data_IF_043555873737
#
_entry.id   IF_043555873737
#
_cell.length_a   1.000
_cell.length_b   1.000
_cell.length_c   1.000
_cell.angle_alpha   90.00
_cell.angle_beta   90.00
_cell.angle_gamma   90.00
#
_symmetry.space_group_name_H-M   'P 1'
#
loop_
_entity.id
_entity.type
_entity.pdbx_description
1 polymer ?
#
# COMPACT_ATOMS: atom_id res chain seq x y z
N UNK A 1 -21.17 11.52 17.08
CA UNK A 1 -20.52 10.90 15.85
C UNK A 1 -19.83 11.80 14.83
N UNK A 2 -19.09 11.09 14.66
CA UNK A 2 -17.84 11.53 14.06
C UNK A 2 -18.56 12.29 12.81
N UNK A 3 -18.32 13.48 12.42
CA UNK A 3 -18.23 13.85 10.99
C UNK A 3 -17.48 14.27 10.50
N UNK A 4 -17.40 13.33 9.46
CA UNK A 4 -16.64 12.99 8.45
C UNK A 4 -17.19 14.11 7.50
N UNK A 5 -16.44 15.18 7.79
CA UNK A 5 -16.18 16.31 6.34
C UNK A 5 -15.57 15.68 5.30
N UNK A 6 -17.10 15.57 4.34
CA UNK A 6 -16.85 15.00 3.02
C UNK A 6 -16.02 15.74 1.77
N UNK A 7 -15.32 17.09 2.27
CA UNK A 7 -14.74 17.77 1.66
C UNK A 7 -13.46 17.39 0.67
N UNK A 8 -12.92 16.46 0.94
CA UNK A 8 -11.91 15.55 -0.12
C UNK A 8 -12.24 14.55 -0.90
N UNK A 9 -13.25 14.71 -1.23
CA UNK A 9 -14.18 13.78 -2.53
C UNK A 9 -14.25 14.60 -3.44
N UNK A 10 -13.38 15.11 -3.96
CA UNK A 10 -12.98 16.07 -5.08
C UNK A 10 -12.18 15.08 -5.92
N UNK A 11 -12.55 14.53 -7.26
CA UNK A 11 -14.15 14.23 -7.79
C UNK A 11 -14.04 12.60 -7.80
N UNK A 12 -14.54 11.96 -7.80
CA UNK A 12 -15.22 10.32 -8.04
C UNK A 12 -15.30 10.20 -9.52
N UNK A 13 -14.43 10.84 -10.28
CA UNK A 13 -14.12 11.00 -11.72
C UNK A 13 -13.85 9.66 -12.12
N UNK A 14 -13.43 8.63 -11.31
CA UNK A 14 -13.59 7.14 -11.23
C UNK A 14 -13.78 6.08 -11.37
N UNK A 15 -15.23 6.18 -11.50
CA UNK A 15 -15.91 4.76 -11.25
C UNK A 15 -16.63 5.03 -9.39
N UNK A 16 -17.52 3.64 -9.40
CA UNK A 16 -17.95 3.36 -8.36
C UNK A 16 -16.24 2.02 -7.79
N UNK A 17 -16.77 2.79 -6.38
CA UNK A 17 -15.13 2.05 -5.31
C UNK A 17 -16.25 1.26 -4.57
N UNK A 18 -15.53 -0.37 -4.71
CA UNK A 18 -16.38 -1.55 -4.20
C UNK A 18 -14.92 -1.55 -3.16
N UNK A 19 -15.60 -2.07 -1.59
CA UNK A 19 -14.70 -2.70 -0.63
C UNK A 19 -15.08 -3.21 -0.24
N UNK A 20 -14.34 -4.75 -0.14
CA UNK A 20 -15.12 -6.10 0.87
C UNK A 20 -13.65 -6.49 1.91
N UNK A 21 -14.40 -6.73 3.27
CA UNK A 21 -13.63 -7.17 4.40
C UNK A 21 -13.97 -8.45 4.89
N UNK A 22 -13.07 -9.92 4.98
CA UNK A 22 -13.16 -10.73 5.96
C UNK A 22 -11.95 -11.15 6.54
N UNK A 23 -12.55 -11.59 7.82
CA UNK A 23 -11.47 -11.46 8.99
C UNK A 23 -12.11 -11.76 9.99
N UNK A 24 -11.54 -12.15 11.20
CA UNK A 24 -11.90 -12.56 12.48
C UNK A 24 -10.84 -11.64 13.77
N UNK A 25 -11.63 -11.57 14.68
CA UNK A 25 -11.39 -10.56 16.02
C UNK A 25 -11.52 -11.33 16.98
N UNK A 26 -10.39 -11.85 17.78
CA UNK A 26 -10.49 -12.53 18.65
C UNK A 26 -9.67 -12.09 20.39
N UNK A 27 -9.82 -12.36 21.40
CA UNK A 27 -8.79 -12.03 22.44
C UNK A 27 -7.63 -11.85 22.25
N UNK A 28 -6.80 -12.84 21.46
CA UNK A 28 -5.30 -12.89 21.35
C UNK A 28 -5.08 -12.55 19.90
N UNK A 29 -5.45 -12.41 18.94
CA UNK A 29 -5.66 -11.78 17.49
C UNK A 29 -6.52 -10.83 16.89
N UNK A 30 -5.97 -10.04 15.69
CA UNK A 30 -7.43 -9.55 14.76
C UNK A 30 -6.58 -10.11 13.72
N UNK A 31 -7.04 -11.15 12.26
CA UNK A 31 -6.64 -11.53 11.37
C UNK A 31 -7.59 -10.54 10.27
N UNK A 32 -7.23 -10.21 9.34
CA UNK A 32 -7.62 -10.29 8.07
C UNK A 32 -7.20 -10.59 6.93
N UNK A 33 -8.31 -11.90 6.59
CA UNK A 33 -8.00 -12.84 5.93
C UNK A 33 -8.06 -12.22 4.46
N UNK A 34 -9.07 -11.23 3.88
CA UNK A 34 -9.27 -10.73 2.74
C UNK A 34 -9.86 -8.95 3.04
N UNK A 35 -8.81 -8.19 2.56
CA UNK A 35 -9.20 -7.21 2.38
C UNK A 35 -9.22 -6.57 1.00
N UNK A 36 -10.13 -5.99 0.28
CA UNK A 36 -10.01 -5.86 -0.89
C UNK A 36 -10.61 -4.02 -1.17
N UNK A 37 -10.04 -3.30 -2.30
CA UNK A 37 -10.68 -2.16 -2.61
C UNK A 37 -10.31 -2.15 -4.09
N UNK A 38 -11.45 -2.07 -5.21
CA UNK A 38 -11.76 -2.28 -6.36
C UNK A 38 -12.58 -1.21 -7.00
N UNK A 39 -12.31 -0.61 -8.11
CA UNK A 39 -12.82 0.16 -9.44
C UNK A 39 -12.02 0.11 -10.30
N UNK A 40 -12.63 1.13 -11.50
CA UNK A 40 -12.27 0.73 -12.88
C UNK A 40 -10.91 1.11 -12.84
N UNK A 41 -10.67 2.09 -12.31
CA UNK A 41 -9.10 2.39 -11.84
C UNK A 41 -8.00 1.97 -10.94
N UNK A 42 -8.73 1.16 -10.41
CA UNK A 42 -7.68 0.52 -8.88
C UNK A 42 -8.61 -1.00 -8.73
N UNK A 43 -7.08 -2.35 -8.32
CA UNK A 43 -7.56 -3.16 -7.67
C UNK A 43 -6.27 -3.47 -6.74
N UNK A 44 -6.82 -3.14 -5.66
CA UNK A 44 -5.84 -3.63 -4.36
C UNK A 44 -6.57 -4.61 -3.42
N UNK A 45 -5.40 -5.27 -2.91
CA UNK A 45 -5.89 -6.48 -1.39
C UNK A 45 -4.70 -5.98 -0.56
N UNK A 46 -5.65 -6.43 0.27
CA UNK A 46 -4.40 -6.47 2.03
C UNK A 46 -4.87 -7.78 2.49
N UNK A 47 -3.60 -8.19 3.09
CA UNK A 47 -4.14 -9.22 4.20
C UNK A 47 -3.26 -8.86 5.79
N UNK A 48 -3.67 -9.18 6.64
CA UNK A 48 -2.93 -8.43 8.17
C UNK A 48 -3.71 -9.31 9.12
N UNK A 49 -2.35 -9.45 10.37
CA UNK A 49 -2.36 -10.30 11.43
C UNK A 49 -1.79 -9.36 12.12
N UNK A 50 -1.92 -8.83 13.49
CA UNK A 50 -1.98 -8.27 14.52
C UNK A 50 -2.42 -9.08 15.83
N UNK A 51 -1.30 -9.18 16.65
CA UNK A 51 -1.07 -10.18 18.15
C UNK A 51 -1.35 -9.27 19.13
N UNK A 52 -2.56 -9.02 20.06
CA UNK A 52 -2.41 -8.17 21.14
C UNK A 52 -2.17 -8.06 21.87
N UNK A 53 -1.18 -9.59 22.44
CA UNK A 53 -0.26 -9.28 23.81
C UNK A 53 0.69 -8.27 23.64
N UNK A 54 1.24 -7.79 22.27
CA UNK A 54 2.70 -7.34 22.08
C UNK A 54 2.26 -6.38 21.21
N UNK A 55 1.28 -6.37 20.69
CA UNK A 55 0.64 -5.90 19.26
C UNK A 55 1.89 -5.88 18.29
N UNK A 56 2.75 -6.96 18.02
CA UNK A 56 3.45 -7.49 16.93
C UNK A 56 2.47 -7.67 15.71
N UNK A 57 2.79 -7.29 14.36
CA UNK A 57 1.74 -7.04 12.96
C UNK A 57 2.54 -7.85 11.90
N UNK A 58 1.73 -8.37 10.73
CA UNK A 58 2.25 -8.19 9.75
C UNK A 58 1.05 -8.00 8.80
N UNK A 59 1.71 -6.73 7.84
CA UNK A 59 0.65 -6.35 6.83
C UNK A 59 1.36 -6.68 5.48
N UNK A 60 0.16 -7.55 4.83
CA UNK A 60 0.95 -7.58 3.00
C UNK A 60 -0.45 -6.43 2.61
N UNK A 61 0.12 -6.08 1.35
CA UNK A 61 -0.59 -5.07 0.18
C UNK A 61 -0.08 -5.44 -0.88
N UNK A 62 -0.93 -5.70 -1.95
CA UNK A 62 -0.84 -5.35 -3.65
C UNK A 62 -1.56 -4.79 -4.06
N UNK A 63 -1.43 -3.71 -4.68
CA UNK A 63 -2.11 -2.64 -5.75
C UNK A 63 -1.68 -3.05 -7.34
N UNK A 64 -2.70 -3.00 -7.85
CA UNK A 64 -2.54 -2.69 -9.46
C UNK A 64 -3.18 -1.14 -9.97
N UNK A 65 -3.00 -0.33 -10.68
CA UNK A 65 -3.71 1.12 -10.53
C UNK A 65 -3.44 1.48 -11.94
N UNK A 66 -4.57 2.16 -12.59
CA UNK A 66 -3.91 3.20 -14.17
C UNK A 66 -3.41 4.28 -13.34
N UNK A 67 -2.29 5.08 -14.14
CA UNK A 67 -1.49 6.04 -13.72
C UNK A 67 -2.40 7.25 -13.44
N UNK A 68 -3.57 7.60 -13.99
CA UNK A 68 -4.37 8.50 -14.14
C UNK A 68 -5.44 8.71 -12.71
N UNK A 69 -5.16 7.64 -12.13
CA UNK A 69 -5.60 7.49 -10.54
C UNK A 69 -4.93 7.87 -9.33
N UNK A 70 -3.63 7.89 -9.92
CA UNK A 70 -2.47 8.50 -8.91
C UNK A 70 -2.11 10.61 -9.39
N UNK A 71 -1.99 10.76 -8.21
CA UNK A 71 -1.47 12.28 -7.97
C UNK A 71 -0.21 12.82 -9.33
N UNK A 72 -0.81 13.36 -9.75
CA UNK A 72 -0.60 14.27 -11.42
C UNK A 72 0.81 14.57 -11.03
N UNK A 73 1.41 14.61 -10.42
CA UNK A 73 2.65 15.39 -10.01
C UNK A 73 3.28 13.61 -10.44
N UNK A 74 3.18 12.69 -10.18
CA UNK A 74 4.20 11.52 -11.04
C UNK A 74 3.66 10.89 -11.92
N UNK A 75 3.22 11.54 -12.80
CA UNK A 75 2.37 11.16 -13.63
C UNK A 75 3.73 10.80 -15.09
N UNK A 76 4.43 11.90 -15.24
CA UNK A 76 5.47 11.94 -16.23
C UNK A 76 6.53 11.01 -16.41
N UNK A 77 6.71 10.16 -15.43
CA UNK A 77 7.63 8.94 -15.34
C UNK A 77 6.67 7.73 -15.15
N UNK A 78 5.48 7.19 -15.34
CA UNK A 78 5.02 6.36 -15.04
C UNK A 78 4.09 5.61 -16.54
N UNK A 79 4.14 4.58 -16.73
CA UNK A 79 3.73 3.68 -17.74
C UNK A 79 2.50 4.27 -17.32
N UNK A 80 1.24 3.53 -18.50
CA UNK A 80 0.13 3.31 -18.37
C UNK A 80 -0.54 2.63 -16.75
N UNK A 81 -0.18 1.37 -16.64
CA UNK A 81 -0.23 1.33 -14.87
C UNK A 81 0.77 1.35 -14.07
N UNK A 82 0.53 0.76 -12.95
CA UNK A 82 1.12 0.70 -11.46
C UNK A 82 0.87 -0.13 -11.56
N UNK A 83 1.63 -1.13 -10.56
CA UNK A 83 1.67 -2.27 -9.75
C UNK A 83 2.57 -2.36 -8.60
N UNK A 84 2.13 -1.97 -7.42
CA UNK A 84 3.03 -2.16 -6.17
C UNK A 84 2.85 -3.07 -5.12
N UNK A 85 3.77 -3.69 -4.15
CA UNK A 85 3.42 -4.95 -3.69
C UNK A 85 4.56 -4.24 -2.16
N UNK A 86 3.71 -4.67 -0.85
CA UNK A 86 4.76 -4.95 -0.16
C UNK A 86 4.56 -5.33 1.33
N UNK A 87 5.55 -6.68 1.80
CA UNK A 87 5.29 -6.82 3.19
C UNK A 87 5.76 -5.78 4.31
N UNK A 88 4.91 -5.26 5.05
CA UNK A 88 5.26 -4.62 6.43
C UNK A 88 5.12 -5.20 7.94
N UNK A 89 5.79 -5.02 8.64
CA UNK A 89 5.73 -5.65 10.26
C UNK A 89 5.99 -4.24 11.05
N UNK A 90 5.60 -5.12 12.28
CA UNK A 90 5.64 -4.26 13.20
C UNK A 90 6.22 -5.01 14.04
N UNK A 91 7.41 -5.45 15.45
CA UNK A 91 7.89 -6.44 15.91
C UNK A 91 7.51 -5.87 17.66
N UNK A 92 7.29 -6.35 18.24
CA UNK A 92 6.87 -6.13 19.83
C UNK A 92 7.55 -4.82 20.66
N UNK A 93 8.62 -4.56 19.93
CA UNK A 93 9.73 -3.39 20.61
C UNK A 93 8.92 -2.43 19.82
N UNK A 94 8.48 -2.27 18.83
CA UNK A 94 7.71 -1.30 17.95
C UNK A 94 8.22 -0.66 16.90
N UNK A 95 9.56 -1.12 16.36
CA UNK A 95 10.25 -1.25 15.45
C UNK A 95 9.18 -2.11 14.24
N UNK A 96 9.64 -1.12 13.40
CA UNK A 96 9.08 -1.35 11.57
C UNK A 96 9.61 -1.46 10.86
N UNK A 97 9.29 -2.71 9.83
CA UNK A 97 10.04 -3.01 8.51
C UNK A 97 8.76 -2.80 7.23
N UNK A 98 9.49 -2.79 6.47
CA UNK A 98 8.73 -2.87 4.87
C UNK A 98 10.13 -4.14 4.15
N UNK A 99 10.08 -4.87 4.30
CA UNK A 99 10.81 -6.23 3.61
C UNK A 99 10.68 -6.56 2.48
N UNK A 100 9.62 -5.90 1.41
CA UNK A 100 9.64 -6.60 0.18
C UNK A 100 8.84 -5.65 -0.54
N UNK A 101 9.83 -4.18 -0.51
CA UNK A 101 8.98 -3.12 -1.12
C UNK A 101 8.91 -3.81 -2.88
N UNK A 102 8.04 -3.61 -3.73
CA UNK A 102 8.29 -3.67 -5.05
C UNK A 102 7.06 -2.84 -6.06
N UNK A 103 7.85 -2.04 -6.46
CA UNK A 103 7.25 -1.08 -7.46
C UNK A 103 7.64 -1.24 -8.95
N UNK A 104 6.55 -1.14 -10.08
CA UNK A 104 6.94 -1.41 -11.33
C UNK A 104 5.43 -0.32 -12.15
N UNK A 105 6.07 -0.05 -13.36
CA UNK A 105 5.35 0.99 -14.17
C UNK A 105 5.88 1.39 -15.78
N UNK A 106 5.44 0.59 -16.48
CA UNK A 106 6.04 0.63 -17.51
C UNK A 106 7.86 0.42 -17.89
N UNK A 107 8.77 1.44 -17.88
CA UNK A 107 10.07 0.99 -17.80
C UNK A 107 10.81 1.02 -16.35
N UNK A 108 9.84 2.37 -15.51
CA UNK A 108 10.04 2.25 -14.17
C UNK A 108 10.07 1.16 -13.35
N UNK A 109 10.70 0.69 -12.81
CA UNK A 109 10.60 -0.55 -11.81
C UNK A 109 11.56 0.12 -10.03
N UNK A 110 11.60 -0.23 -9.50
CA UNK A 110 11.98 -0.30 -7.99
C UNK A 110 11.74 -1.16 -7.03
N UNK A 111 12.40 -1.75 -6.29
CA UNK A 111 12.83 -3.04 -5.22
C UNK A 111 13.30 -2.54 -3.88
N UNK A 112 12.79 -3.14 -2.91
CA UNK A 112 14.18 -2.72 -1.48
C UNK A 112 13.05 -2.79 -0.36
N UNK A 113 13.92 -2.41 1.10
CA UNK A 113 13.54 -2.48 1.89
C UNK A 113 13.77 -1.00 2.96
N UNK A 114 12.39 -0.93 3.80
CA UNK A 114 12.81 0.01 4.74
C UNK A 114 12.62 -0.12 5.69
N UNK A 115 12.97 0.13 6.80
CA UNK A 115 13.14 0.45 8.69
C UNK A 115 12.75 1.45 9.28
N UNK A 116 12.00 1.70 10.60
CA UNK A 116 12.11 2.48 11.15
C UNK A 116 11.96 2.10 13.09
N UNK A 117 12.94 2.64 13.68
CA UNK A 117 12.86 2.11 14.92
C UNK A 117 13.54 3.96 15.69
N UNK A 118 12.18 3.74 16.57
CA UNK A 118 12.17 5.33 17.13
C UNK A 118 12.13 6.62 15.99
N UNK A 119 12.93 7.17 16.34
CA UNK A 119 13.43 8.15 15.20
C UNK A 119 14.18 7.53 14.00
N UNK A 120 15.13 6.63 13.95
CA UNK A 120 15.93 6.09 13.00
C UNK A 120 15.35 4.91 11.94
N UNK A 121 15.53 6.25 10.84
CA UNK A 121 15.07 5.47 9.41
C UNK A 121 16.08 5.16 8.56
N UNK A 122 16.18 3.49 8.19
CA UNK A 122 17.60 2.91 7.26
C UNK A 122 16.59 2.53 6.17
N UNK A 123 16.68 2.92 4.56
CA UNK A 123 16.35 2.38 3.24
C UNK A 123 17.01 1.66 2.65
N UNK A 124 17.19 0.45 2.17
CA UNK A 124 17.83 0.14 0.55
C UNK A 124 16.86 0.09 -0.32
N UNK A 125 16.98 0.96 -0.77
CA UNK A 125 15.97 0.91 -2.51
C UNK A 125 16.82 1.17 -3.83
N UNK A 126 17.06 -0.18 -4.95
CA UNK A 126 17.17 0.20 -5.63
C UNK A 126 16.01 0.31 -7.09
N UNK A 127 16.67 1.00 -7.95
CA UNK A 127 15.51 0.85 -9.28
C UNK A 127 15.79 1.40 -10.69
N UNK A 128 15.17 1.15 -11.44
CA UNK A 128 15.38 1.09 -13.13
C UNK A 128 14.71 1.93 -13.69
N UNK A 129 14.87 3.16 -14.29
CA UNK A 129 14.65 3.74 -15.37
C UNK A 129 14.84 3.93 -16.69
N UNK A 130 14.27 3.06 -17.30
CA UNK A 130 14.33 3.25 -18.89
C UNK A 130 14.36 4.55 -19.67
N UNK A 131 14.48 4.10 -20.90
CA UNK A 131 14.72 5.65 -21.72
C UNK A 131 13.34 6.49 -21.66
N UNK A 132 14.19 7.47 -20.98
CA UNK A 132 12.99 8.86 -20.95
C UNK A 132 12.96 9.80 -22.22
N UNK A 133 13.31 9.02 -23.03
CA UNK A 133 13.49 10.08 -24.41
C UNK A 133 11.84 10.41 -24.73
N UNK A 134 11.61 11.10 -24.95
CA UNK A 134 10.16 11.47 -25.68
C UNK A 134 10.26 12.50 -27.05
#
# INVERSE_FOLDING_TARGET
>A
GLNTDVATLAPLVTGRVTADLTGSVSKDEIVVDQGTLRSDALNASVTSRVTLADLAMTLKMNADAVSTALPPQIRSVLGERVTFSATATRDPQGSFAANALQFTSGSLSASGTASATGTDIQTDIKGTLGDVSV
#
